data_IF_130562040271
#
_entry.id   IF_130562040271
#
_cell.length_a   1.000
_cell.length_b   1.000
_cell.length_c   1.000
_cell.angle_alpha   90.00
_cell.angle_beta   90.00
_cell.angle_gamma   90.00
#
_symmetry.space_group_name_H-M   'P 1'
#
loop_
_entity.id
_entity.type
_entity.pdbx_description
1 polymer ?
#
# COMPACT_ATOMS: atom_id res chain seq x y z
N UNK A 1 -6.18 4.14 6.76
CA UNK A 1 -7.11 3.67 6.37
C UNK A 1 -8.90 3.91 5.70
N UNK A 2 -8.39 5.03 5.50
CA UNK A 2 -9.07 5.86 4.17
C UNK A 2 -9.47 4.78 3.00
N UNK A 3 -8.57 3.81 2.47
CA UNK A 3 -8.06 3.10 1.40
C UNK A 3 -9.17 1.65 1.47
N UNK A 4 -9.53 1.36 2.74
CA UNK A 4 -10.46 0.20 3.38
C UNK A 4 -12.29 0.67 3.07
N UNK A 5 -12.89 0.17 2.40
CA UNK A 5 -14.04 0.31 2.31
C UNK A 5 -14.97 -0.67 2.88
N UNK A 6 -16.01 -0.65 3.75
CA UNK A 6 -17.29 -1.55 3.67
C UNK A 6 -17.79 -1.67 2.47
N UNK A 7 -18.37 -2.92 2.11
CA UNK A 7 -19.15 -3.67 0.67
C UNK A 7 -20.46 -3.03 1.16
N UNK A 8 -21.16 -2.79 2.81
CA UNK A 8 -22.59 -2.37 2.65
C UNK A 8 -22.16 -1.67 4.40
N UNK A 9 -23.90 -1.20 4.71
CA UNK A 9 -24.00 -0.61 6.25
C UNK A 9 -24.18 -1.51 7.10
N UNK A 10 -24.58 -2.64 6.93
CA UNK A 10 -24.90 -4.13 7.64
C UNK A 10 -23.41 -3.97 8.52
N UNK A 11 -23.84 -4.20 9.87
CA UNK A 11 -22.77 -5.05 10.72
C UNK A 11 -21.92 -6.21 10.57
N UNK A 12 -20.47 -6.52 10.21
CA UNK A 12 -19.73 -7.51 9.73
C UNK A 12 -20.03 -7.50 8.04
N UNK A 13 -20.04 -5.88 7.44
CA UNK A 13 -19.91 -6.38 6.38
C UNK A 13 -18.47 -6.67 5.45
N UNK A 14 -18.16 -7.43 4.56
CA UNK A 14 -16.60 -7.15 4.40
C UNK A 14 -15.83 -6.08 4.00
N UNK A 15 -14.71 -5.97 3.98
CA UNK A 15 -14.25 -4.88 3.51
C UNK A 15 -13.79 -5.40 2.64
N UNK A 16 -13.42 -4.02 1.94
CA UNK A 16 -12.83 -3.95 0.08
C UNK A 16 -11.61 -3.04 0.16
N UNK A 17 -10.28 -3.08 -0.41
CA UNK A 17 -9.56 -2.20 -0.69
C UNK A 17 -9.78 -2.00 -2.21
N UNK A 18 -9.36 -0.41 -1.92
CA UNK A 18 -10.03 0.77 -2.78
C UNK A 18 -8.71 1.76 -3.16
N UNK A 19 -8.95 2.82 -4.08
CA UNK A 19 -7.82 3.66 -4.55
C UNK A 19 -6.24 2.84 -4.57
N UNK A 20 -6.14 2.47 -6.04
CA UNK A 20 -5.04 1.92 -6.55
C UNK A 20 -4.53 2.58 -7.63
N UNK A 21 -4.86 4.39 -7.39
CA UNK A 21 -4.48 5.52 -8.30
C UNK A 21 -2.27 5.41 -8.05
N UNK A 22 -2.01 4.95 -6.98
CA UNK A 22 -0.37 4.76 -6.64
C UNK A 22 0.06 3.01 -6.47
N UNK A 23 -0.96 2.22 -7.06
CA UNK A 23 -0.20 1.05 -7.13
C UNK A 23 0.51 0.56 -8.50
N UNK A 24 1.57 0.33 -8.45
CA UNK A 24 2.52 -0.72 -9.29
C UNK A 24 2.27 -1.92 -9.36
N UNK A 25 2.73 -1.87 -10.67
CA UNK A 25 2.92 -3.40 -11.21
C UNK A 25 4.17 -4.02 -11.31
N UNK A 26 4.99 -5.12 -10.33
CA UNK A 26 6.16 -5.66 -10.00
C UNK A 26 6.48 -6.93 -10.68
N UNK A 27 7.62 -7.15 -11.18
CA UNK A 27 7.91 -8.80 -11.32
C UNK A 27 7.96 -9.53 -10.10
N UNK A 28 7.93 -10.79 -10.75
CA UNK A 28 8.08 -11.42 -9.28
C UNK A 28 9.59 -11.07 -8.21
N UNK A 29 9.51 -10.97 -7.23
CA UNK A 29 10.77 -10.96 -6.38
C UNK A 29 11.40 -9.39 -6.87
N UNK A 30 10.93 -8.28 -7.91
CA UNK A 30 11.60 -7.36 -8.20
C UNK A 30 11.43 -6.57 -6.72
N UNK A 31 12.67 -6.27 -6.53
CA UNK A 31 12.48 -4.49 -5.48
C UNK A 31 13.50 -3.44 -6.19
N UNK A 32 12.89 -2.45 -6.66
CA UNK A 32 13.63 -1.55 -7.61
C UNK A 32 13.23 0.30 -6.93
N UNK A 33 13.65 1.12 -7.62
CA UNK A 33 13.00 2.18 -6.93
C UNK A 33 11.63 3.00 -7.82
N UNK A 34 10.73 2.97 -7.39
CA UNK A 34 9.29 3.02 -8.16
C UNK A 34 9.36 4.24 -7.77
N UNK A 35 10.02 5.32 -6.92
CA UNK A 35 9.39 6.73 -6.39
C UNK A 35 9.18 7.00 -5.54
N UNK A 36 8.87 8.20 -4.60
CA UNK A 36 8.50 8.67 -3.67
C UNK A 36 6.95 9.36 -3.29
N UNK A 37 6.19 8.09 -3.38
CA UNK A 37 4.73 8.15 -2.76
C UNK A 37 4.34 7.35 -1.49
N UNK A 38 2.92 7.74 -1.50
CA UNK A 38 2.38 7.05 -0.07
C UNK A 38 1.96 8.32 0.83
N UNK A 39 1.16 7.73 2.28
CA UNK A 39 0.66 8.63 3.08
C UNK A 39 1.31 9.22 4.04
N UNK A 40 1.99 9.85 4.41
CA UNK A 40 3.29 10.09 5.30
C UNK A 40 3.47 9.29 6.91
N UNK A 41 2.11 9.03 7.25
CA UNK A 41 2.05 8.02 9.08
C UNK A 41 2.14 6.65 8.05
N UNK A 42 1.90 6.31 7.09
CA UNK A 42 2.61 4.98 6.38
C UNK A 42 3.11 4.21 5.69
N UNK A 43 4.22 5.22 5.25
CA UNK A 43 5.38 4.68 4.53
C UNK A 43 6.28 4.19 5.44
N UNK A 44 6.52 2.99 4.61
CA UNK A 44 7.72 2.44 5.16
C UNK A 44 9.43 3.11 5.14
N UNK A 45 10.33 2.31 5.78
CA UNK A 45 11.49 2.43 6.54
C UNK A 45 12.33 3.12 5.35
N UNK A 46 12.41 1.79 4.02
CA UNK A 46 12.47 1.97 3.06
C UNK A 46 12.97 3.20 2.03
N UNK A 47 11.33 3.13 1.66
CA UNK A 47 10.73 4.29 1.08
C UNK A 47 11.16 5.56 1.36
N UNK A 48 11.14 5.74 2.75
CA UNK A 48 11.32 7.00 3.43
C UNK A 48 13.07 7.23 3.20
N UNK A 49 13.91 5.97 3.39
CA UNK A 49 15.33 6.25 2.80
C UNK A 49 15.73 6.07 1.47
N UNK A 50 14.71 6.36 0.51
CA UNK A 50 14.81 6.10 -0.63
C UNK A 50 15.54 4.67 -1.15
N UNK A 51 15.33 3.59 -0.61
CA UNK A 51 15.87 2.38 -0.95
C UNK A 51 14.82 2.05 -2.30
N UNK A 52 15.28 0.73 -3.19
CA UNK A 52 14.79 -0.17 -3.84
C UNK A 52 13.63 -0.82 -2.66
N UNK A 53 12.34 -1.05 -3.06
CA UNK A 53 11.60 -1.46 -2.16
C UNK A 53 10.62 -2.44 -3.08
N UNK A 54 9.15 -3.19 -2.48
CA UNK A 54 8.72 -3.93 -3.36
C UNK A 54 7.23 -4.24 -2.73
N UNK A 55 7.21 -5.68 -2.78
CA UNK A 55 5.99 -6.11 -1.83
C UNK A 55 6.01 -5.76 -0.15
N UNK A 56 7.18 -6.07 0.34
CA UNK A 56 6.86 -5.37 2.14
C UNK A 56 6.22 -4.41 2.58
N UNK A 57 6.29 -3.18 1.55
CA UNK A 57 6.22 -2.08 2.17
C UNK A 57 4.36 -1.87 2.36
N UNK A 58 3.67 -2.99 1.76
CA UNK A 58 2.02 -2.83 2.07
C UNK A 58 1.75 -3.81 3.47
N UNK A 59 2.62 -4.85 3.65
CA UNK A 59 2.82 -5.15 5.07
C UNK A 59 2.79 -4.44 5.97
N UNK A 60 3.91 -3.59 5.75
CA UNK A 60 4.66 -2.40 7.10
C UNK A 60 2.85 -1.50 7.64
N UNK A 61 2.06 -0.68 6.14
CA UNK A 61 1.11 -0.36 6.47
C UNK A 61 -0.09 -0.99 7.28
N UNK A 62 0.32 -2.08 6.67
CA UNK A 62 -0.93 -3.08 7.56
C UNK A 62 -1.78 -3.08 8.95
#
# INVERSE_FOLDING_TARGET
>A
PENLLLASKAKGAAVKLADFGLAIEVGQDTEAWFGFAGTPGYLSPEVLKKDPYGKPVDIWAC
#
